data_IF_581102211057
#
_entry.id   IF_581102211057
#
_cell.length_a   1.000
_cell.length_b   1.000
_cell.length_c   1.000
_cell.angle_alpha   90.00
_cell.angle_beta   90.00
_cell.angle_gamma   90.00
#
_symmetry.space_group_name_H-M   'P 1'
#
loop_
_entity.id
_entity.type
_entity.pdbx_description
1 polymer ?
#
# COMPACT_ATOMS: atom_id res chain seq x y z
N UNK A 1 -14.53 -29.68 3.49
CA UNK A 1 -14.67 -29.27 2.18
C UNK A 1 -15.98 -28.93 1.62
N UNK A 2 -17.01 -28.72 2.27
CA UNK A 2 -18.67 -28.01 1.95
C UNK A 2 -18.20 -26.39 1.90
N UNK A 3 -17.69 -25.77 2.40
CA UNK A 3 -17.50 -24.33 2.80
C UNK A 3 -16.82 -23.60 1.51
N UNK A 4 -15.74 -24.04 0.86
CA UNK A 4 -15.26 -23.61 -0.36
C UNK A 4 -14.57 -24.47 -1.57
N UNK A 5 -15.26 -26.14 -1.38
CA UNK A 5 -14.74 -27.01 -2.72
C UNK A 5 -13.17 -27.05 -2.76
N UNK A 6 -12.56 -26.86 -1.75
CA UNK A 6 -11.17 -27.27 -1.90
C UNK A 6 -11.11 -28.23 -0.48
N UNK A 7 -10.05 -29.17 -0.72
CA UNK A 7 -9.57 -29.89 0.59
C UNK A 7 -8.17 -29.81 0.86
N UNK A 8 -8.30 -29.42 2.06
CA UNK A 8 -7.04 -28.82 2.54
C UNK A 8 -5.60 -29.97 2.34
N UNK A 9 -6.14 -31.04 2.32
CA UNK A 9 -4.80 -32.57 1.88
C UNK A 9 -4.05 -32.06 1.14
N UNK A 10 -4.55 -31.32 -0.12
CA UNK A 10 -3.86 -31.16 -1.26
C UNK A 10 -3.29 -29.65 -1.17
N UNK A 11 -3.23 -29.27 0.01
CA UNK A 11 -2.14 -28.24 -0.04
C UNK A 11 -0.84 -28.35 0.82
N UNK A 12 0.38 -27.39 0.30
CA UNK A 12 1.55 -27.57 1.01
C UNK A 12 1.67 -26.58 2.13
N UNK A 13 0.43 -25.71 1.70
CA UNK A 13 0.55 -24.25 2.99
C UNK A 13 -0.77 -23.75 2.89
N UNK A 14 -0.95 -23.15 4.39
CA UNK A 14 -2.40 -22.71 4.34
C UNK A 14 -2.57 -20.98 3.15
N UNK A 15 -1.64 -20.16 3.16
CA UNK A 15 -1.92 -19.52 2.30
C UNK A 15 -1.68 -19.44 1.01
N UNK A 16 -1.53 -20.70 0.22
CA UNK A 16 -1.83 -21.38 -1.08
C UNK A 16 -3.37 -21.75 -0.80
N UNK A 17 -3.68 -22.55 -0.37
CA UNK A 17 -4.88 -22.75 0.12
C UNK A 17 -5.80 -21.57 0.39
N UNK A 18 -5.58 -20.56 0.31
CA UNK A 18 -6.57 -19.14 1.13
C UNK A 18 -6.62 -18.62 -0.36
N UNK A 19 -5.29 -18.27 -1.09
CA UNK A 19 -5.57 -17.86 -1.94
C UNK A 19 -5.80 -18.63 -3.26
N UNK A 20 -5.84 -19.65 -3.43
CA UNK A 20 -6.76 -20.64 -4.15
C UNK A 20 -8.42 -20.49 -4.44
N UNK A 21 -8.74 -20.55 -2.85
CA UNK A 21 -10.09 -19.94 -2.42
C UNK A 21 -10.26 -18.70 -2.78
N UNK A 22 -9.69 -17.93 -2.79
CA UNK A 22 -9.43 -16.88 -2.94
C UNK A 22 -10.46 -16.72 -4.72
N UNK A 23 -9.34 -16.80 -5.57
CA UNK A 23 -9.78 -16.98 -6.92
C UNK A 23 -11.11 -17.90 -7.04
N UNK A 24 -11.02 -19.13 -6.57
CA UNK A 24 -12.92 -19.38 -6.69
C UNK A 24 -13.74 -18.96 -6.35
N UNK A 25 -13.69 -18.13 -5.48
CA UNK A 25 -15.04 -17.17 -4.83
C UNK A 25 -14.79 -16.47 -5.78
N UNK A 26 -13.87 -15.08 -5.74
CA UNK A 26 -13.97 -14.07 -6.48
C UNK A 26 -14.25 -14.34 -8.05
N UNK A 27 -13.60 -15.65 -8.16
CA UNK A 27 -13.59 -15.87 -10.47
C UNK A 27 -12.71 -14.58 -10.70
N UNK A 28 -11.70 -13.89 -10.50
CA UNK A 28 -10.96 -12.90 -10.68
C UNK A 28 -9.90 -13.86 -11.71
N UNK A 29 -9.43 -13.17 -13.19
CA UNK A 29 -8.30 -14.03 -13.24
C UNK A 29 -7.03 -12.82 -13.48
N UNK A 30 -6.18 -13.75 -12.53
CA UNK A 30 -4.72 -13.31 -12.74
C UNK A 30 -3.84 -12.89 -13.62
N UNK A 31 -4.03 -12.19 -14.57
CA UNK A 31 -2.49 -12.25 -15.22
C UNK A 31 -1.18 -12.48 -14.88
N UNK A 32 -0.31 -13.49 -15.49
CA UNK A 32 1.02 -13.87 -15.09
C UNK A 32 1.73 -13.27 -15.81
N UNK A 33 2.59 -12.13 -14.86
CA UNK A 33 3.95 -11.33 -15.36
C UNK A 33 4.55 -12.38 -16.20
N UNK A 34 4.95 -12.61 -17.06
CA UNK A 34 5.86 -12.59 -18.16
C UNK A 34 7.24 -12.32 -18.43
N UNK A 35 6.84 -10.94 -18.19
CA UNK A 35 8.16 -9.91 -18.94
C UNK A 35 9.20 -9.65 -17.37
N UNK A 36 10.62 -10.19 -17.42
CA UNK A 36 11.22 -10.39 -16.62
C UNK A 36 11.81 -8.97 -15.86
N UNK A 37 11.65 -7.89 -17.16
CA UNK A 37 12.00 -6.26 -16.68
C UNK A 37 10.79 -5.98 -15.94
N UNK A 38 9.13 -6.24 -16.02
CA UNK A 38 8.10 -6.22 -15.36
C UNK A 38 8.44 -6.67 -14.09
N UNK A 39 8.82 -7.68 -14.29
CA UNK A 39 8.85 -8.77 -12.62
C UNK A 39 9.62 -7.78 -11.81
N UNK A 40 10.76 -7.41 -12.29
CA UNK A 40 12.33 -6.71 -11.25
C UNK A 40 11.42 -5.64 -11.31
N UNK A 41 10.76 -4.87 -11.84
CA UNK A 41 9.98 -3.50 -11.38
C UNK A 41 9.36 -3.39 -10.35
N UNK A 42 8.25 -4.85 -10.45
CA UNK A 42 7.49 -4.76 -9.36
C UNK A 42 8.09 -5.16 -7.83
N UNK A 43 8.61 -6.55 -8.20
CA UNK A 43 9.80 -6.74 -6.92
C UNK A 43 10.61 -6.02 -6.08
N UNK A 44 10.93 -4.65 -6.96
CA UNK A 44 11.91 -3.25 -6.33
C UNK A 44 10.91 -2.57 -5.92
N UNK A 45 9.37 -2.64 -6.09
CA UNK A 45 8.30 -1.78 -5.56
C UNK A 45 8.16 -2.54 -4.08
N UNK A 46 8.13 -4.12 -3.97
CA UNK A 46 7.34 -4.38 -3.06
C UNK A 46 8.02 -3.76 -1.50
N UNK A 47 6.95 -3.55 -0.49
CA UNK A 47 7.40 -3.00 0.62
C UNK A 47 6.64 -3.58 1.74
N UNK A 48 7.33 -3.94 3.21
CA UNK A 48 6.65 -4.43 4.22
C UNK A 48 5.66 -3.72 4.96
N UNK A 49 5.44 -3.96 6.02
CA UNK A 49 4.71 -2.81 7.00
C UNK A 49 5.71 -1.63 7.47
N UNK A 50 5.34 -0.19 7.49
CA UNK A 50 5.67 1.14 7.72
C UNK A 50 5.84 0.77 9.60
N UNK A 51 7.35 0.83 9.45
CA UNK A 51 7.51 0.83 11.22
C UNK A 51 8.73 2.50 11.56
N UNK A 52 8.04 3.60 11.87
CA UNK A 52 8.71 4.57 12.30
C UNK A 52 8.49 5.05 13.68
N UNK A 53 9.75 5.98 13.97
CA UNK A 53 9.14 6.88 15.25
C UNK A 53 9.72 8.46 15.13
N UNK A 54 9.09 8.87 14.72
CA UNK A 54 8.91 10.55 14.83
C UNK A 54 9.33 11.00 15.59
N UNK A 55 8.88 11.20 17.01
CA UNK A 55 9.52 11.58 18.26
C UNK A 55 9.89 10.48 19.09
N UNK A 56 10.69 11.41 19.53
CA UNK A 56 11.86 10.00 20.54
C UNK A 56 11.54 9.98 21.84
N UNK A 57 10.64 10.59 22.60
CA UNK A 57 9.96 10.97 23.87
C UNK A 57 8.73 11.77 23.58
N UNK A 58 7.48 11.17 24.20
CA UNK A 58 6.74 12.12 24.10
C UNK A 58 5.55 11.66 26.09
N UNK A 59 5.47 12.53 27.09
CA UNK A 59 4.75 12.71 27.68
C UNK A 59 3.71 13.07 28.24
N UNK A 60 2.55 12.22 28.67
CA UNK A 60 1.31 12.94 28.90
C UNK A 60 1.24 13.68 30.47
N UNK A 61 0.63 14.70 29.94
CA UNK A 61 0.75 15.76 31.65
C UNK A 61 -1.09 14.91 31.74
N UNK A 62 -1.40 13.99 32.57
CA UNK A 62 -2.89 13.53 32.71
C UNK A 62 -2.69 13.60 34.13
N UNK A 63 -3.89 14.50 35.22
CA UNK A 63 -4.16 14.26 36.31
C UNK A 63 -4.11 12.71 36.61
N UNK A 64 -4.39 11.63 36.11
CA UNK A 64 -4.39 9.96 36.24
C UNK A 64 -2.91 9.39 36.24
N UNK A 65 -2.05 10.19 35.92
CA UNK A 65 -0.66 9.76 36.03
C UNK A 65 0.57 10.23 36.72
N UNK A 66 1.32 9.68 37.21
CA UNK A 66 2.37 10.19 38.19
C UNK A 66 3.29 11.39 37.64
N UNK A 67 3.57 11.98 38.91
CA UNK A 67 3.93 13.41 37.82
C UNK A 67 3.43 14.55 36.96
N UNK A 68 2.07 14.39 37.21
CA UNK A 68 1.28 15.40 36.68
C UNK A 68 1.36 16.72 37.36
N UNK A 69 1.58 17.89 36.51
CA UNK A 69 1.90 19.38 36.73
C UNK A 69 0.75 20.22 36.23
N UNK A 70 -0.36 20.54 37.30
CA UNK A 70 -1.46 21.58 37.00
C UNK A 70 -1.07 22.42 36.68
N UNK A 71 0.08 23.24 36.75
CA UNK A 71 0.85 24.41 35.70
C UNK A 71 0.61 24.13 34.12
N UNK A 72 0.76 23.15 33.68
CA UNK A 72 1.03 22.56 32.46
C UNK A 72 -0.25 22.64 31.92
N UNK A 73 -0.42 22.54 30.59
CA UNK A 73 -2.05 22.30 29.87
C UNK A 73 -1.64 20.61 30.14
N UNK A 74 -3.19 20.12 30.23
CA UNK A 74 -3.82 18.40 30.26
C UNK A 74 -3.48 17.99 28.65
N UNK A 75 -2.89 16.59 28.84
CA UNK A 75 -2.80 16.10 27.51
C UNK A 75 -3.09 14.48 27.93
N UNK A 76 -3.04 13.41 26.84
CA UNK A 76 -3.09 12.32 26.53
C UNK A 76 -2.27 11.65 25.39
N UNK A 77 -2.03 10.90 25.61
CA UNK A 77 -1.55 10.17 24.72
C UNK A 77 -2.39 9.03 23.94
N UNK A 78 -2.73 8.89 22.74
CA UNK A 78 -3.84 8.32 21.95
C UNK A 78 -2.81 6.53 21.46
N UNK A 79 -3.47 5.47 21.81
CA UNK A 79 -2.94 4.34 21.06
C UNK A 79 -4.07 4.17 19.98
N UNK A 80 -3.81 4.32 19.07
CA UNK A 80 -4.60 3.60 18.05
C UNK A 80 -3.85 1.97 17.11
N UNK A 81 -4.89 1.48 16.83
CA UNK A 81 -4.75 0.20 16.12
C UNK A 81 -5.74 0.05 15.37
N UNK A 82 -5.36 -0.85 14.03
CA UNK A 82 -6.29 -1.24 12.95
C UNK A 82 -6.44 -2.40 12.95
N UNK A 83 -7.95 -3.00 13.24
CA UNK A 83 -7.90 -4.28 13.13
C UNK A 83 -7.79 -4.97 11.38
N UNK A 84 -7.22 -5.82 11.19
CA UNK A 84 -7.87 -6.63 10.14
C UNK A 84 -6.63 -5.91 8.67
N UNK A 85 -5.87 -4.71 9.50
CA UNK A 85 -5.52 -3.86 7.92
C UNK A 85 -4.96 -4.66 6.85
N UNK A 86 -4.53 -5.92 6.97
CA UNK A 86 -4.15 -6.27 5.12
C UNK A 86 -5.45 -6.67 4.80
N UNK A 87 -6.44 -7.24 5.49
CA UNK A 87 -8.03 -7.73 4.66
C UNK A 87 -8.67 -6.62 4.33
N UNK A 88 -8.38 -5.23 4.88
CA UNK A 88 -9.47 -4.16 4.51
C UNK A 88 -8.41 -3.55 3.34
N UNK A 89 -6.98 -3.55 2.60
CA UNK A 89 -6.51 -3.73 1.91
C UNK A 89 -6.66 -4.40 0.82
N UNK A 90 -6.77 -5.68 1.18
CA UNK A 90 -7.23 -6.56 -0.04
C UNK A 90 -8.55 -6.76 -0.45
N UNK A 91 -9.47 -6.08 0.29
CA UNK A 91 -11.06 -5.37 -0.48
C UNK A 91 -10.76 -4.58 -1.61
N UNK A 92 -9.47 -3.10 -1.69
CA UNK A 92 -9.65 -2.42 -2.26
C UNK A 92 -9.58 -3.00 -3.63
N UNK A 93 -9.67 -1.92 -5.13
CA UNK A 93 -9.12 -2.01 -6.07
C UNK A 93 -7.84 -2.28 -6.29
N UNK A 94 -7.24 -3.87 -6.82
CA UNK A 94 -6.20 -4.00 -6.91
C UNK A 94 -5.82 -4.67 -7.91
N UNK A 95 -4.29 -4.31 -8.86
CA UNK A 95 -4.26 -4.59 -10.44
C UNK A 95 -4.27 -6.42 -10.36
N UNK A 96 -4.78 -6.43 -11.32
CA UNK A 96 -4.84 -7.80 -11.46
C UNK A 96 -4.50 -8.36 -13.39
N UNK A 97 -4.89 -7.31 -14.39
CA UNK A 97 -4.17 -7.93 -15.61
C UNK A 97 -3.74 -6.10 -16.68
N UNK A 98 -3.83 -6.75 -17.58
CA UNK A 98 -3.18 -5.17 -18.44
C UNK A 98 -1.46 -4.68 -18.22
N UNK A 99 -1.05 -5.45 -18.16
CA UNK A 99 0.28 -5.12 -17.78
C UNK A 99 1.16 -4.74 -18.61
N UNK A 100 0.86 -3.36 -19.10
CA UNK A 100 2.08 -2.78 -20.46
C UNK A 100 2.67 -1.67 -20.11
N UNK A 101 4.03 -1.50 -20.43
CA UNK A 101 4.58 -0.29 -20.46
C UNK A 101 4.19 1.16 -21.30
N UNK A 102 4.51 1.89 -20.70
CA UNK A 102 3.85 2.90 -21.20
C UNK A 102 5.02 3.95 -22.02
N UNK A 103 4.32 3.31 -23.09
CA UNK A 103 5.20 4.07 -24.20
C UNK A 103 5.19 5.33 -24.99
N UNK A 104 4.05 6.65 -24.47
CA UNK A 104 3.72 7.94 -24.69
C UNK A 104 4.63 8.50 -23.86
N UNK A 105 4.94 10.57 -24.32
CA UNK A 105 5.27 10.66 -23.15
C UNK A 105 5.42 11.38 -21.86
N UNK A 106 6.38 10.69 -21.15
CA UNK A 106 7.00 10.52 -19.79
C UNK A 106 7.09 11.96 -19.07
N UNK A 107 6.97 13.48 -20.07
CA UNK A 107 7.19 14.43 -19.48
C UNK A 107 6.34 14.50 -17.74
N UNK A 108 6.81 15.07 -16.89
CA UNK A 108 6.14 15.43 -15.65
C UNK A 108 4.44 15.94 -15.67
N UNK A 109 4.63 16.82 -16.69
CA UNK A 109 3.16 17.72 -16.89
C UNK A 109 2.14 16.45 -17.86
N UNK A 110 3.06 15.72 -18.46
CA UNK A 110 1.52 14.64 -19.12
C UNK A 110 1.29 13.08 -17.80
N UNK A 111 2.30 13.40 -17.03
CA UNK A 111 1.73 12.21 -16.21
C UNK A 111 0.70 12.92 -14.89
N UNK A 112 1.28 14.49 -14.58
CA UNK A 112 0.39 14.82 -13.51
C UNK A 112 -1.03 14.99 -14.24
N UNK A 113 -1.27 15.44 -15.81
CA UNK A 113 -2.69 15.46 -16.24
C UNK A 113 -3.34 13.52 -16.06
N UNK A 114 -2.73 12.68 -16.43
CA UNK A 114 -3.30 11.50 -15.95
C UNK A 114 -3.92 11.56 -15.02
N UNK A 115 -2.63 11.67 -13.60
CA UNK A 115 -3.08 11.27 -12.53
C UNK A 115 -4.53 12.51 -12.58
N UNK A 116 -4.32 13.31 -12.51
CA UNK A 116 -5.72 14.39 -11.96
C UNK A 116 -6.99 13.76 -12.30
N UNK A 117 -7.24 12.75 -13.53
CA UNK A 117 -8.36 12.36 -13.39
C UNK A 117 -8.55 10.78 -13.39
N UNK A 118 -7.68 10.52 -11.99
CA UNK A 118 -7.70 8.99 -11.59
C UNK A 118 -7.76 9.44 -10.23
N UNK A 119 -8.24 8.15 -9.81
CA UNK A 119 -8.76 7.57 -8.44
C UNK A 119 -8.63 6.34 -7.90
N UNK A 120 -9.31 6.16 -6.86
CA UNK A 120 -8.94 4.43 -6.09
C UNK A 120 -9.23 3.88 -6.48
N UNK A 121 -10.62 3.84 -7.19
CA UNK A 121 -11.13 2.92 -8.18
C UNK A 121 -11.59 3.14 -9.41
N UNK A 122 -10.49 3.69 -10.22
CA UNK A 122 -10.29 3.97 -11.76
C UNK A 122 -9.95 2.56 -12.07
N UNK A 123 -10.53 2.02 -13.34
CA UNK A 123 -10.49 1.03 -14.08
C UNK A 123 -8.65 0.47 -14.79
N UNK A 124 -8.42 1.81 -14.42
CA UNK A 124 -6.55 1.69 -14.72
C UNK A 124 -5.47 2.75 -14.11
N UNK A 125 -4.81 1.54 -13.22
CA UNK A 125 -3.84 2.20 -12.75
C UNK A 125 -2.41 2.72 -13.05
N UNK A 126 -1.26 3.34 -12.62
CA UNK A 126 0.34 4.16 -13.22
C UNK A 126 0.83 3.09 -11.80
N UNK A 127 1.84 2.53 -12.28
CA UNK A 127 2.85 2.07 -11.37
C UNK A 127 4.20 2.97 -11.88
N UNK A 128 4.40 3.91 -10.93
CA UNK A 128 5.35 5.19 -11.01
C UNK A 128 7.08 4.87 -10.91
N UNK A 129 7.98 4.47 -11.45
CA UNK A 129 9.58 5.06 -11.32
C UNK A 129 9.65 6.60 -11.08
N UNK A 130 10.40 6.65 -10.18
CA UNK A 130 10.35 8.35 -10.33
C UNK A 130 11.73 8.85 -9.20
N UNK A 131 12.31 10.12 -9.73
CA UNK A 131 13.28 10.74 -9.33
C UNK A 131 12.27 11.58 -8.57
N UNK A 132 12.37 11.89 -7.32
CA UNK A 132 11.59 13.24 -6.25
C UNK A 132 12.26 13.80 -5.23
N UNK A 133 12.18 15.26 -5.92
CA UNK A 133 13.02 16.40 -4.76
C UNK A 133 11.66 16.95 -3.74
N UNK A 134 12.76 16.97 -2.47
CA UNK A 134 11.56 17.43 -1.80
C UNK A 134 12.15 18.60 -0.74
N UNK A 135 10.91 19.43 -0.47
CA UNK A 135 11.61 20.79 0.66
C UNK A 135 11.73 20.86 1.55
N UNK A 136 11.44 19.98 2.22
CA UNK A 136 11.12 19.84 3.74
C UNK A 136 11.43 18.20 4.72
N UNK A 137 11.85 18.37 5.48
CA UNK A 137 12.77 16.39 6.45
C UNK A 137 11.24 16.46 7.54
N UNK A 138 10.59 16.57 7.82
CA UNK A 138 9.46 16.12 8.39
C UNK A 138 8.20 15.92 7.72
N UNK A 139 8.04 15.85 6.63
CA UNK A 139 7.03 14.92 5.61
C UNK A 139 7.69 13.95 5.06
N UNK A 140 8.69 13.64 5.00
CA UNK A 140 9.97 12.51 4.62
C UNK A 140 9.77 11.14 5.50
N UNK A 141 9.76 11.44 6.47
CA UNK A 141 10.32 10.19 7.27
C UNK A 141 8.87 8.84 7.39
N UNK A 142 7.37 9.74 6.90
CA UNK A 142 6.20 8.86 6.69
C UNK A 142 6.66 7.96 5.94
N UNK A 143 7.02 8.85 4.93
CA UNK A 143 6.54 7.59 3.04
C UNK A 143 8.17 6.66 2.63
N UNK A 144 8.98 7.15 3.35
CA UNK A 144 10.15 6.57 2.83
C UNK A 144 10.98 5.32 4.28
N UNK A 145 11.20 4.24 3.81
CA UNK A 145 11.70 3.01 4.69
C UNK A 145 13.34 3.68 4.23
N UNK A 146 13.99 3.04 6.04
CA UNK A 146 14.98 4.15 6.10
C UNK A 146 16.64 3.82 5.55
N UNK A 147 16.32 3.21 3.80
CA UNK A 147 17.49 2.39 3.19
C UNK A 147 17.46 4.13 2.72
N UNK A 148 17.09 4.89 2.65
CA UNK A 148 17.88 5.93 1.75
C UNK A 148 17.50 7.21 2.37
N UNK A 149 18.75 7.76 3.00
CA UNK A 149 19.07 9.27 3.40
C UNK A 149 19.79 9.31 2.40
N UNK A 150 19.31 10.23 1.29
CA UNK A 150 20.44 10.75 0.24
C UNK A 150 20.85 12.04 1.08
N UNK A 151 22.31 12.14 0.80
CA UNK A 151 22.97 13.47 1.37
C UNK A 151 22.88 14.77 0.14
N UNK A 152 21.41 14.20 -0.51
CA UNK A 152 21.52 15.98 -1.46
C UNK A 152 19.84 14.99 -1.94
N UNK A 153 19.18 16.34 -2.26
CA UNK A 153 17.65 16.47 -2.18
C UNK A 153 16.71 15.32 -2.98
N UNK A 154 17.68 14.94 -3.43
CA UNK A 154 16.57 13.44 -4.91
C UNK A 154 16.82 12.35 -4.17
N UNK A 155 15.50 11.59 -4.28
CA UNK A 155 15.70 9.92 -3.92
C UNK A 155 14.68 9.43 -5.00
N UNK A 156 15.62 8.47 -5.21
CA UNK A 156 14.55 7.34 -6.64
C UNK A 156 13.85 6.97 -5.61
N UNK A 157 12.26 6.98 -5.62
CA UNK A 157 10.83 6.31 -5.18
C UNK A 157 10.31 5.86 -6.48
N UNK A 158 9.92 4.57 -6.42
CA UNK A 158 9.29 3.64 -6.45
C UNK A 158 7.45 3.87 -6.32
N UNK A 159 6.51 4.76 -6.72
CA UNK A 159 5.25 5.00 -6.10
C UNK A 159 3.75 4.38 -6.95
N UNK A 160 3.80 3.88 -6.31
CA UNK A 160 1.76 3.57 -6.79
C UNK A 160 1.02 4.63 -6.46
N UNK A 161 0.73 5.79 -6.88
CA UNK A 161 0.38 7.19 -6.61
C UNK A 161 -1.12 6.85 -7.34
N UNK A 162 -1.88 7.46 -6.14
CA UNK A 162 -2.89 8.49 -6.26
C UNK A 162 -2.21 9.60 -5.71
N UNK A 163 -2.87 10.70 -5.66
CA UNK A 163 -2.93 12.14 -5.22
C UNK A 163 -1.88 13.34 -6.01
N UNK A 164 -2.31 14.30 -5.38
CA UNK A 164 -1.76 15.56 -6.20
C UNK A 164 -1.06 15.97 -5.20
N UNK A 165 0.29 16.64 -5.19
CA UNK A 165 1.14 17.52 -4.43
C UNK A 165 2.35 16.98 -4.32
N UNK A 166 3.17 16.97 -5.36
CA UNK A 166 4.47 16.08 -5.09
C UNK A 166 5.69 16.39 -6.55
N UNK A 167 6.65 17.36 -6.79
CA UNK A 167 7.22 17.25 -7.64
C UNK A 167 8.24 16.18 -8.51
N UNK A 168 6.89 15.58 -9.48
CA UNK A 168 7.67 14.15 -9.72
C UNK A 168 8.50 14.32 -11.11
N UNK A 169 9.73 13.57 -10.98
CA UNK A 169 10.26 13.41 -12.14
C UNK A 169 9.99 12.01 -12.59
N UNK A 170 9.50 11.98 -13.56
CA UNK A 170 9.13 10.02 -13.46
C UNK A 170 10.15 9.63 -14.68
N UNK A 171 10.70 8.38 -14.90
CA UNK A 171 11.98 7.96 -15.29
C UNK A 171 11.11 6.60 -16.06
N UNK A 172 9.96 5.61 -15.01
CA UNK A 172 9.36 5.13 -15.96
C UNK A 172 8.20 4.35 -15.93
N UNK A 173 7.41 4.15 -16.84
CA UNK A 173 5.56 3.67 -16.19
C UNK A 173 5.06 3.03 -16.59
N UNK A 174 4.55 1.91 -15.98
CA UNK A 174 3.90 0.40 -16.05
C UNK A 174 1.98 1.18 -16.20
N UNK A 175 1.39 0.47 -17.21
CA UNK A 175 0.12 1.21 -16.69
C UNK A 175 -0.37 0.09 -16.11
N UNK A 176 -1.72 -0.49 -15.48
CA UNK A 176 -2.53 -1.80 -15.10
C UNK A 176 -3.84 -1.66 -15.19
N UNK A 177 -4.22 -2.82 -15.43
CA UNK A 177 -6.06 -2.94 -15.45
C UNK A 177 -6.45 -3.56 -14.00
N UNK A 178 -7.25 -2.92 -13.66
CA UNK A 178 -7.58 -3.26 -11.93
C UNK A 178 -9.24 -3.00 -11.57
N UNK A 179 -10.10 -4.63 -11.28
CA UNK A 179 -11.29 -4.75 -11.09
C UNK A 179 -11.17 -4.96 -9.02
N UNK A 180 -12.81 -3.95 -9.02
CA UNK A 180 -12.94 -4.08 -7.78
C UNK A 180 -13.54 -5.35 -7.44
N UNK A 181 -13.08 -6.06 -6.13
CA UNK A 181 -13.74 -6.87 -5.50
C UNK A 181 -15.47 -6.63 -5.47
N UNK A 182 -16.03 -7.73 -5.08
CA UNK A 182 -17.29 -7.75 -4.96
C UNK A 182 -17.33 -8.04 -3.83
N UNK A 183 -17.61 -7.29 -2.71
CA UNK A 183 -17.48 -6.80 -1.14
C UNK A 183 -18.90 -7.58 -0.96
N UNK A 184 -19.74 -7.89 -1.33
CA UNK A 184 -20.89 -8.79 -1.06
C UNK A 184 -20.63 -10.75 -1.13
N UNK A 185 -19.44 -10.59 -1.50
CA UNK A 185 -19.06 -12.42 -1.77
C UNK A 185 -18.00 -12.31 0.08
N UNK A 186 -17.60 -11.56 0.70
CA UNK A 186 -16.23 -12.01 1.40
C UNK A 186 -17.15 -11.44 3.01
N UNK A 187 -18.19 -12.27 3.47
CA UNK A 187 -18.40 -12.65 4.94
C UNK A 187 -16.86 -12.67 5.78
N UNK A 188 -15.92 -11.97 6.30
CA UNK A 188 -15.19 -12.47 7.28
C UNK A 188 -15.95 -12.52 8.39
N UNK A 189 -16.38 -13.59 8.81
CA UNK A 189 -16.80 -14.40 10.16
C UNK A 189 -15.80 -13.96 11.15
N UNK A 190 -16.60 -12.73 12.62
CA UNK A 190 -15.53 -12.72 13.53
C UNK A 190 -15.82 -13.80 14.53
N UNK A 191 -15.21 -15.07 13.86
CA UNK A 191 -15.02 -16.05 14.95
C UNK A 191 -13.48 -16.03 15.53
N UNK A 192 -13.84 -15.72 17.02
CA UNK A 192 -12.97 -15.46 18.33
C UNK A 192 -12.06 -16.94 18.60
N UNK A 193 -10.98 -16.18 17.52
CA UNK A 193 -9.77 -17.35 18.06
C UNK A 193 -8.89 -16.60 18.80
N UNK A 194 -9.16 -16.87 20.02
CA UNK A 194 -7.86 -16.35 21.26
C UNK A 194 -8.59 -17.58 21.90
N UNK A 195 -7.82 -18.37 22.21
CA UNK A 195 -7.63 -19.64 23.30
C UNK A 195 -5.78 -19.89 23.53
#
# INVERSE_FOLDING_TARGET
>A
MDTYGVDPNYYYTAPGMAFDCALIITKVEVELLSDYNKVLMMEAGIRGGLTQAVKRYSKANNSKVPGYDSSKPESTIAYLYATNLYGWAMMQCLPNNGFEWYDKDLSTENILRLLDGMDDISPVGLILEVDVTYITLEIILFWMPSKVLPNTSIANVRLTLFFNSISIYPTIVTVIESKPLDKNSLSFGTDHFFD
#
